data_IF_036511969557
#
_entry.id   IF_036511969557
#
_cell.length_a   1.000
_cell.length_b   1.000
_cell.length_c   1.000
_cell.angle_alpha   90.00
_cell.angle_beta   90.00
_cell.angle_gamma   90.00
#
_symmetry.space_group_name_H-M   'P 1'
#
loop_
_entity.id
_entity.type
_entity.pdbx_description
1 polymer ?
#
# COMPACT_ATOMS: atom_id res chain seq x y z
N UNK A 1 1.82 11.00 27.29
CA UNK A 1 0.63 10.85 28.39
C UNK A 1 -0.79 11.10 27.66
N UNK A 2 -0.74 12.50 27.35
CA UNK A 2 -1.82 13.00 26.56
C UNK A 2 -1.83 12.41 25.29
N UNK A 3 -1.33 12.14 24.57
CA UNK A 3 -0.87 11.69 23.48
C UNK A 3 -1.26 10.40 22.68
N UNK A 4 -0.14 9.40 23.91
CA UNK A 4 -0.14 8.14 23.43
C UNK A 4 -1.81 7.51 24.14
N UNK A 5 -2.37 8.02 24.98
CA UNK A 5 -4.10 8.25 24.85
C UNK A 5 -5.06 8.75 23.33
N UNK A 6 -4.41 9.83 22.79
CA UNK A 6 -5.16 10.16 21.69
C UNK A 6 -4.36 8.88 20.84
N UNK A 7 -3.28 8.79 20.11
CA UNK A 7 -3.39 7.63 18.97
C UNK A 7 -3.89 6.15 19.73
N UNK A 8 -4.08 6.02 21.02
CA UNK A 8 -5.00 4.85 21.33
C UNK A 8 -6.46 4.91 20.81
N UNK A 9 -6.93 5.95 21.45
CA UNK A 9 -8.22 6.07 21.29
C UNK A 9 -8.28 6.26 19.66
N UNK A 10 -7.63 6.31 18.95
CA UNK A 10 -7.50 6.58 17.26
C UNK A 10 -7.81 5.04 17.04
N UNK A 11 -6.59 4.19 17.46
CA UNK A 11 -6.71 2.90 17.18
C UNK A 11 -7.94 2.08 17.42
N UNK A 12 -8.45 2.42 18.18
CA UNK A 12 -9.96 1.64 18.86
C UNK A 12 -10.70 2.51 18.11
N UNK A 13 -11.24 3.70 17.46
CA UNK A 13 -12.24 4.02 16.70
C UNK A 13 -11.99 3.26 15.47
N UNK A 14 -11.18 3.38 14.90
CA UNK A 14 -10.54 2.52 13.67
C UNK A 14 -10.82 0.98 13.63
N UNK A 15 -11.02 0.57 14.90
CA UNK A 15 -11.33 -0.85 14.54
C UNK A 15 -13.17 -0.87 15.37
N UNK A 16 -13.69 0.22 15.38
CA UNK A 16 -15.54 0.50 15.69
C UNK A 16 -15.85 0.52 14.52
N UNK A 17 -14.97 1.34 13.44
CA UNK A 17 -15.32 1.44 12.10
C UNK A 17 -14.62 0.53 11.12
N UNK A 18 -14.05 -0.28 10.99
CA UNK A 18 -13.35 -1.01 9.74
C UNK A 18 -14.90 -1.59 9.14
N UNK A 19 -16.24 -1.67 9.36
CA UNK A 19 -17.24 -2.15 8.65
C UNK A 19 -17.39 -0.46 7.54
N UNK A 20 -16.55 0.55 7.50
CA UNK A 20 -16.79 1.27 6.05
C UNK A 20 -15.59 0.91 5.49
N UNK A 21 -14.62 0.19 5.66
CA UNK A 21 -13.67 -0.88 4.78
C UNK A 21 -13.90 -1.74 3.80
N UNK A 22 -15.23 -1.57 3.72
CA UNK A 22 -16.00 -2.64 2.65
C UNK A 22 -15.33 -3.19 1.32
N UNK A 23 -14.96 -1.66 0.88
CA UNK A 23 -14.46 -1.92 -0.58
C UNK A 23 -12.84 -2.47 -0.64
N UNK A 24 -12.26 -2.09 0.19
CA UNK A 24 -10.45 -2.74 0.64
C UNK A 24 -10.92 -4.36 0.89
N UNK A 25 -12.06 -4.28 1.91
CA UNK A 25 -11.94 -5.78 2.27
C UNK A 25 -12.43 -6.98 1.20
N UNK A 26 -12.92 -6.25 0.07
CA UNK A 26 -13.86 -7.21 -1.22
C UNK A 26 -12.28 -7.21 -1.83
N UNK A 27 -12.08 -6.18 -2.11
CA UNK A 27 -10.41 -6.24 -2.91
C UNK A 27 -9.58 -7.21 -2.65
N UNK A 28 -9.08 -7.44 -1.16
CA UNK A 28 -8.75 -8.56 -0.78
C UNK A 28 -9.27 -9.70 -0.66
N UNK A 29 -10.52 -9.97 -0.26
CA UNK A 29 -11.13 -11.55 -0.68
C UNK A 29 -11.08 -11.84 -2.00
N UNK A 30 -11.04 -10.86 -2.99
CA UNK A 30 -11.02 -10.70 -4.27
C UNK A 30 -9.90 -11.80 -4.61
N UNK A 31 -8.74 -11.15 -4.55
CA UNK A 31 -7.29 -11.59 -4.83
C UNK A 31 -7.29 -12.89 -4.15
N UNK A 32 -7.67 -13.04 -2.56
CA UNK A 32 -7.30 -14.04 -2.07
C UNK A 32 -8.45 -15.53 -2.82
N UNK A 33 -9.28 -15.51 -3.46
CA UNK A 33 -10.39 -16.51 -4.44
C UNK A 33 -9.71 -16.72 -5.39
N UNK A 34 -8.51 -15.39 -6.15
CA UNK A 34 -8.11 -15.97 -7.55
C UNK A 34 -6.34 -15.81 -6.72
N UNK A 35 -5.55 -16.77 -6.55
CA UNK A 35 -4.02 -16.38 -6.16
C UNK A 35 -2.98 -17.01 -7.27
N UNK A 36 -2.01 -16.26 -6.97
CA UNK A 36 -1.14 -16.76 -7.50
C UNK A 36 -0.97 -15.33 -8.88
N UNK A 37 0.38 -15.14 -9.85
CA UNK A 37 0.41 -14.36 -10.73
C UNK A 37 1.00 -15.72 -11.95
N UNK A 38 0.59 -16.05 -12.25
CA UNK A 38 1.00 -16.93 -13.94
C UNK A 38 -0.22 -17.12 -14.42
N UNK A 39 -1.49 -17.03 -14.54
CA UNK A 39 -2.20 -17.11 -15.46
C UNK A 39 -2.32 -15.27 -16.09
N UNK A 40 -2.19 -15.33 -17.22
CA UNK A 40 -2.67 -14.09 -17.71
C UNK A 40 -3.80 -13.34 -17.45
N UNK A 41 -4.95 -13.85 -17.87
CA UNK A 41 -6.18 -13.35 -17.34
C UNK A 41 -6.83 -13.30 -16.21
N UNK A 42 -6.15 -13.76 -15.26
CA UNK A 42 -5.85 -13.75 -13.67
C UNK A 42 -5.56 -12.60 -13.49
N UNK A 43 -4.24 -12.15 -14.16
CA UNK A 43 -3.54 -10.88 -14.05
C UNK A 43 -4.26 -9.52 -14.09
N UNK A 44 -4.88 -9.96 -15.62
CA UNK A 44 -5.56 -8.82 -16.08
C UNK A 44 -7.07 -8.84 -15.00
N UNK A 45 -7.12 -9.34 -14.39
CA UNK A 45 -8.67 -9.15 -13.58
C UNK A 45 -8.02 -8.27 -12.33
N UNK A 46 -7.65 -9.02 -11.77
CA UNK A 46 -6.48 -8.25 -11.03
C UNK A 46 -6.10 -6.81 -11.16
N UNK A 47 -5.29 -6.96 -12.29
CA UNK A 47 -4.68 -5.27 -12.50
C UNK A 47 -6.38 -4.63 -12.42
N UNK A 48 -7.00 -4.58 -12.82
CA UNK A 48 -8.58 -3.95 -12.96
C UNK A 48 -8.84 -4.01 -12.10
N UNK A 49 -8.65 -4.72 -11.08
CA UNK A 49 -9.93 -4.70 -10.03
C UNK A 49 -8.90 -3.68 -8.70
N UNK A 50 -8.00 -3.70 -9.16
CA UNK A 50 -6.69 -2.99 -7.98
C UNK A 50 -6.68 -1.31 -8.42
N UNK A 51 -6.41 -1.25 -10.09
CA UNK A 51 -6.24 0.29 -10.50
C UNK A 51 -7.48 0.92 -9.98
N UNK A 52 -7.44 2.21 -10.19
CA UNK A 52 -8.47 3.23 -10.12
C UNK A 52 -9.29 3.44 -11.87
N UNK A 53 -10.58 3.32 -11.22
CA UNK A 53 -11.64 2.88 -12.59
C UNK A 53 -11.04 3.31 -14.02
N UNK A 54 -10.37 4.76 -13.52
CA UNK A 54 -10.30 5.93 -14.83
C UNK A 54 -8.82 5.26 -15.44
N UNK A 55 -8.32 4.56 -14.46
CA UNK A 55 -6.83 4.10 -15.07
C UNK A 55 -6.49 2.87 -15.35
N UNK A 56 -7.40 1.49 -15.15
CA UNK A 56 -7.57 0.49 -15.21
C UNK A 56 -7.24 -0.34 -16.35
N UNK A 57 -7.57 0.36 -17.98
CA UNK A 57 -7.21 0.27 -18.99
C UNK A 57 -6.02 0.99 -19.63
N UNK A 58 -5.54 2.03 -18.99
CA UNK A 58 -3.76 2.24 -19.07
C UNK A 58 -3.21 1.23 -18.59
N UNK A 59 -3.19 0.38 -17.65
CA UNK A 59 -1.95 -0.14 -16.95
C UNK A 59 -2.54 -1.77 -17.89
N UNK A 60 -3.33 -1.83 -18.47
CA UNK A 60 -3.53 -2.92 -19.42
C UNK A 60 -2.80 -3.07 -20.73
N UNK A 61 -3.31 -1.68 -20.95
CA UNK A 61 -2.34 -1.04 -22.57
C UNK A 61 -1.15 -1.19 -22.58
N UNK A 62 -0.79 -0.41 -21.35
CA UNK A 62 0.69 -0.32 -20.81
C UNK A 62 2.10 -2.07 -20.32
N UNK A 63 0.75 -2.98 -20.55
CA UNK A 63 1.30 -3.68 -20.41
C UNK A 63 1.59 -4.99 -19.20
N UNK A 64 1.18 -4.06 -17.98
CA UNK A 64 1.15 -4.55 -16.37
C UNK A 64 1.18 -5.88 -16.11
N UNK A 65 0.20 -6.41 -16.75
CA UNK A 65 0.18 -7.83 -16.93
C UNK A 65 1.15 -9.14 -17.14
N UNK A 66 1.10 -8.81 -18.20
CA UNK A 66 2.66 -9.28 -19.21
C UNK A 66 4.02 -9.19 -18.24
N UNK A 67 4.21 -7.90 -18.05
CA UNK A 67 5.58 -7.50 -17.02
C UNK A 67 5.32 -8.36 -15.45
N UNK A 68 4.47 -8.41 -14.97
CA UNK A 68 4.06 -9.07 -13.37
C UNK A 68 3.92 -10.44 -13.65
N UNK A 69 3.42 -11.00 -14.57
CA UNK A 69 3.82 -12.51 -15.32
C UNK A 69 5.43 -12.56 -15.22
N UNK A 70 6.45 -11.82 -16.15
CA UNK A 70 7.22 -12.26 -16.32
C UNK A 70 8.42 -12.14 -14.70
N UNK A 71 7.87 -11.53 -13.85
CA UNK A 71 8.92 -10.84 -12.71
C UNK A 71 8.26 -12.50 -11.47
N UNK A 72 7.38 -13.30 -11.74
CA UNK A 72 6.83 -14.53 -10.98
C UNK A 72 7.30 -13.99 -9.36
N UNK A 73 6.27 -12.88 -8.91
CA UNK A 73 6.50 -12.25 -8.40
C UNK A 73 5.78 -12.86 -7.13
N UNK A 74 4.98 -14.47 -6.82
CA UNK A 74 4.51 -15.17 -6.29
C UNK A 74 5.07 -15.58 -4.62
N UNK A 75 6.30 -15.67 -4.96
CA UNK A 75 7.15 -16.14 -3.79
C UNK A 75 7.54 -14.75 -3.18
N UNK A 76 8.58 -13.70 -3.71
CA UNK A 76 8.61 -12.52 -3.13
C UNK A 76 7.32 -11.90 -2.32
N UNK A 77 6.56 -11.95 -3.25
CA UNK A 77 5.15 -11.42 -2.44
C UNK A 77 5.22 -12.15 -0.54
N UNK A 78 5.14 -13.29 -0.54
CA UNK A 78 5.09 -14.13 0.19
C UNK A 78 5.96 -14.05 1.19
N UNK A 79 6.91 -13.66 0.94
CA UNK A 79 7.97 -13.13 1.79
C UNK A 79 8.14 -11.85 1.99
N UNK A 80 7.24 -11.30 1.85
CA UNK A 80 7.36 -9.71 1.97
C UNK A 80 8.30 -8.87 1.58
N UNK A 81 9.17 -8.92 0.39
CA UNK A 81 10.27 -7.90 -0.30
C UNK A 81 9.69 -6.94 -1.02
N UNK A 82 10.06 -6.47 -0.16
CA UNK A 82 9.17 -4.54 -0.27
C UNK A 82 9.76 -4.03 -2.33
N UNK A 83 11.40 -4.24 -2.16
CA UNK A 83 11.42 -4.36 -3.78
C UNK A 83 10.28 -5.10 -4.70
N UNK A 84 10.14 -5.89 -4.48
CA UNK A 84 8.64 -6.75 -5.40
C UNK A 84 7.83 -5.25 -6.29
N UNK A 85 7.31 -4.88 -5.33
CA UNK A 85 6.96 -3.28 -5.47
C UNK A 85 7.60 -2.14 -6.27
N UNK A 86 8.39 -1.82 -5.88
CA UNK A 86 9.60 -1.47 -7.12
C UNK A 86 9.95 -1.90 -8.50
N UNK A 87 9.63 -2.66 -8.42
CA UNK A 87 10.45 -3.87 -10.00
C UNK A 87 8.64 -4.02 -10.58
N UNK A 88 7.69 -4.15 -10.01
CA UNK A 88 6.50 -4.05 -10.53
C UNK A 88 6.16 -2.41 -11.64
N UNK A 89 6.17 -1.74 -10.72
CA UNK A 89 6.55 -0.19 -10.36
C UNK A 89 7.16 0.44 -12.17
N UNK A 90 7.87 -0.32 -12.12
CA UNK A 90 8.97 -0.05 -13.24
C UNK A 90 8.53 -0.44 -14.45
N UNK A 91 7.99 -1.26 -14.68
CA UNK A 91 7.42 -1.95 -15.81
C UNK A 91 8.16 -1.94 -17.23
N UNK A 92 9.22 -2.28 -17.05
CA UNK A 92 10.60 -1.99 -18.14
C UNK A 92 11.03 -0.75 -18.14
N UNK A 93 10.61 -0.02 -17.82
CA UNK A 93 11.07 1.67 -17.72
C UNK A 93 12.47 1.92 -16.32
N UNK A 94 13.14 2.61 -17.08
CA UNK A 94 14.57 3.34 -16.23
C UNK A 94 13.90 4.02 -14.49
N UNK A 95 12.98 5.13 -14.82
CA UNK A 95 12.65 6.29 -13.73
C UNK A 95 10.69 5.49 -13.14
N UNK A 96 11.00 5.07 -12.05
CA UNK A 96 9.06 5.28 -11.80
C UNK A 96 8.31 6.62 -11.30
N UNK A 97 7.15 6.79 -12.50
CA UNK A 97 6.14 7.97 -11.90
C UNK A 97 4.91 7.66 -10.43
N UNK A 98 4.56 8.36 -9.93
CA UNK A 98 3.94 8.75 -8.22
C UNK A 98 2.89 7.32 -9.13
N UNK A 99 1.77 6.86 -10.02
CA UNK A 99 1.13 6.92 -10.31
C UNK A 99 1.41 4.71 -10.88
N UNK A 100 2.53 4.80 -11.00
CA UNK A 100 2.99 3.50 -11.44
C UNK A 100 3.37 2.97 -9.59
N UNK A 101 3.97 3.26 -8.93
CA UNK A 101 4.23 2.78 -7.13
C UNK A 101 2.90 2.92 -6.44
N UNK A 102 2.08 3.93 -6.64
CA UNK A 102 0.81 3.59 -6.07
C UNK A 102 -0.11 2.56 -6.19
N UNK A 103 -0.05 2.07 -8.18
CA UNK A 103 -0.50 0.85 -8.37
C UNK A 103 0.17 -0.22 -7.92
N UNK A 104 0.97 -0.06 -7.80
CA UNK A 104 2.54 -1.16 -7.61
C UNK A 104 2.24 -1.62 -6.17
N UNK A 105 2.30 -0.57 -4.91
CA UNK A 105 2.05 -0.73 -3.75
C UNK A 105 1.13 -1.16 -3.52
N UNK A 106 0.00 -1.15 -4.21
CA UNK A 106 -1.37 -1.25 -4.12
C UNK A 106 -1.40 -2.76 -4.01
N UNK A 107 -1.38 -3.41 -5.42
CA UNK A 107 -0.73 -4.32 -6.27
C UNK A 107 -0.67 -5.79 -5.27
N UNK A 108 1.20 -5.03 -4.50
CA UNK A 108 1.37 -6.07 -3.68
C UNK A 108 0.51 -6.20 -2.25
N UNK A 109 -0.02 -5.22 -1.76
CA UNK A 109 -0.18 -4.81 -0.61
C UNK A 109 -2.28 -5.71 -0.64
N UNK A 110 -2.62 -5.59 -1.79
CA UNK A 110 -3.97 -6.76 -1.54
C UNK A 110 -3.64 -7.99 -1.50
N UNK A 111 -2.79 -8.30 -2.14
CA UNK A 111 -1.93 -9.83 -2.12
C UNK A 111 -1.65 -10.36 -0.44
N UNK A 112 -0.72 -9.43 -0.12
CA UNK A 112 0.28 -9.57 1.73
C UNK A 112 -0.47 -8.34 2.09
N UNK A 113 -1.81 -8.08 2.83
CA UNK A 113 -1.80 -6.55 3.03
C UNK A 113 -0.94 -6.27 4.42
N UNK A 114 -0.60 -7.58 5.07
CA UNK A 114 0.37 -6.92 6.45
C UNK A 114 2.08 -6.85 6.12
N UNK A 115 2.35 -6.89 4.75
CA UNK A 115 3.91 -6.74 4.70
C UNK A 115 4.29 -5.47 3.38
N UNK A 116 3.48 -4.90 2.88
CA UNK A 116 3.52 -3.54 1.93
C UNK A 116 2.85 -2.98 2.40
N UNK A 117 3.23 -1.26 2.55
CA UNK A 117 3.04 0.10 2.80
C UNK A 117 2.51 0.57 1.48
N UNK A 118 1.23 0.80 1.22
CA UNK A 118 0.42 1.75 0.25
C UNK A 118 1.06 2.91 -0.02
N UNK A 119 1.63 2.58 -0.69
CA UNK A 119 2.17 4.07 -1.41
C UNK A 119 0.93 5.41 -2.13
N UNK A 120 0.66 6.63 -1.51
CA UNK A 120 -0.48 7.64 -1.96
C UNK A 120 -0.58 8.69 -0.91
N UNK A 121 -0.89 9.45 -1.39
CA UNK A 121 -0.95 10.79 -1.04
C UNK A 121 -0.78 11.40 0.55
N UNK A 122 -2.05 10.75 1.21
CA UNK A 122 -2.23 10.51 2.43
C UNK A 122 -0.96 9.74 3.38
N UNK A 123 -0.31 8.46 2.96
CA UNK A 123 0.66 8.09 3.97
C UNK A 123 1.74 8.89 3.52
N UNK A 124 2.68 9.65 2.32
CA UNK A 124 3.47 10.21 2.06
C UNK A 124 3.46 11.35 3.24
N UNK A 125 2.34 12.24 2.73
CA UNK A 125 2.63 13.34 3.80
C UNK A 125 2.36 13.03 5.44
N UNK A 126 2.15 11.73 6.13
CA UNK A 126 1.72 11.39 7.26
C UNK A 126 4.16 10.72 7.27
N UNK A 127 4.33 9.94 6.66
CA UNK A 127 5.09 9.09 7.06
C UNK A 127 6.45 10.52 6.69
N UNK A 128 6.53 11.35 5.54
CA UNK A 128 7.29 12.93 5.52
C UNK A 128 7.28 14.04 6.86
N UNK A 129 6.02 14.52 7.24
CA UNK A 129 5.87 14.57 8.20
C UNK A 129 6.93 13.90 9.59
N UNK A 130 6.59 12.68 9.89
CA UNK A 130 7.19 11.56 10.92
C UNK A 130 8.90 11.58 10.90
N UNK A 131 9.37 11.49 9.27
CA UNK A 131 10.25 11.47 8.66
C UNK A 131 11.57 12.80 8.56
N UNK A 132 10.75 13.84 8.66
CA UNK A 132 11.08 15.16 8.36
C UNK A 132 12.16 14.78 6.78
N UNK A 133 11.69 14.04 6.07
CA UNK A 133 12.18 13.75 4.94
C UNK A 133 10.86 14.04 3.81
N UNK A 134 11.59 14.05 2.62
CA UNK A 134 10.72 13.67 1.40
C UNK A 134 10.85 12.95 0.55
N UNK A 135 9.63 12.27 -0.23
CA UNK A 135 10.16 10.86 -0.71
C UNK A 135 9.23 10.92 -2.21
N UNK A 136 10.37 10.45 -2.91
CA UNK A 136 10.20 10.48 -4.26
C UNK A 136 9.53 8.89 -4.57
N UNK A 137 8.82 8.65 -5.66
CA UNK A 137 9.10 7.11 -6.35
C UNK A 137 9.33 5.91 -5.54
N UNK A 138 11.01 6.64 -6.67
CA UNK A 138 12.01 5.48 -6.07
C UNK A 138 12.52 5.39 -4.76
N UNK A 139 12.11 6.03 -3.82
CA UNK A 139 11.87 6.06 -2.22
C UNK A 139 11.21 5.12 -1.91
N UNK A 140 10.53 4.04 -2.11
CA UNK A 140 9.79 2.93 -1.80
C UNK A 140 9.86 2.22 -0.72
N UNK A 141 11.08 1.99 -0.40
CA UNK A 141 12.26 1.24 0.08
C UNK A 141 12.24 1.93 1.51
N UNK A 142 12.71 2.93 1.75
CA UNK A 142 13.70 4.16 2.83
C UNK A 142 11.25 4.32 3.48
N UNK A 143 10.70 4.86 2.65
CA UNK A 143 9.31 5.17 3.00
C UNK A 143 8.79 4.19 3.58
N UNK A 144 9.13 2.79 3.13
CA UNK A 144 8.67 1.45 3.73
C UNK A 144 9.33 1.12 5.15
N UNK A 145 10.58 1.44 5.15
CA UNK A 145 10.62 1.03 6.44
C UNK A 145 10.15 2.10 7.42
N UNK A 146 10.30 3.40 7.38
CA UNK A 146 9.57 4.32 7.75
C UNK A 146 7.98 4.00 8.22
N UNK A 147 6.98 3.77 7.23
CA UNK A 147 6.16 3.27 7.79
C UNK A 147 6.31 2.29 8.74
N UNK A 148 6.87 1.11 8.56
CA UNK A 148 7.23 0.29 9.51
C UNK A 148 7.69 0.69 11.01
N UNK A 149 8.66 1.46 11.03
CA UNK A 149 9.12 2.33 11.98
C UNK A 149 7.74 2.67 12.74
N UNK A 150 7.18 3.75 12.07
CA UNK A 150 5.77 4.04 12.71
C UNK A 150 4.63 3.16 13.42
N UNK A 151 4.55 2.15 12.56
CA UNK A 151 3.57 1.21 12.61
C UNK A 151 4.27 0.48 14.30
N UNK A 152 6.32 0.46 14.68
CA UNK A 152 6.24 0.00 15.87
C UNK A 152 5.76 0.86 17.08
N UNK A 153 6.98 2.06 16.65
CA UNK A 153 6.47 2.89 17.78
C UNK A 153 5.06 3.11 18.46
N UNK A 154 4.23 3.33 17.56
CA UNK A 154 2.93 3.80 17.86
C UNK A 154 1.63 1.65 18.24
N UNK A 155 2.35 1.00 18.86
CA UNK A 155 1.71 -0.16 18.23
C UNK A 155 1.14 -0.93 17.56
N UNK A 156 0.84 -0.02 16.68
CA UNK A 156 0.02 -0.01 15.72
C UNK A 156 0.36 -2.13 14.95
N UNK A 157 0.89 -3.02 15.42
CA UNK A 157 1.78 -3.99 14.96
C UNK A 157 0.10 -4.88 14.80
N UNK A 158 -1.31 -4.75 15.27
CA UNK A 158 -2.25 -5.43 14.55
C UNK A 158 -2.92 -5.21 13.48
N UNK A 159 -2.44 -3.86 12.73
CA UNK A 159 -3.35 -3.33 11.97
C UNK A 159 -2.52 -3.67 10.49
N UNK A 160 -3.28 -3.74 9.72
CA UNK A 160 -2.37 -4.33 8.62
C UNK A 160 -2.28 -2.98 7.51
N UNK A 161 -1.56 -3.00 6.50
CA UNK A 161 -1.40 -1.32 5.97
C UNK A 161 -2.72 -0.67 5.13
N UNK A 162 -3.95 -1.09 4.85
CA UNK A 162 -5.00 -0.59 4.23
C UNK A 162 -5.58 -0.03 5.71
N UNK A 163 -5.51 -0.79 7.09
CA UNK A 163 -6.00 -0.04 8.30
C UNK A 163 -5.06 1.37 8.64
N UNK A 164 -3.53 0.90 8.30
CA UNK A 164 -2.95 2.39 8.50
C UNK A 164 -2.88 3.14 7.60
N UNK A 165 -3.33 2.79 6.42
CA UNK A 165 -3.53 4.01 5.20
C UNK A 165 -4.76 4.98 5.72
N UNK A 166 -6.20 3.89 6.02
CA UNK A 166 -7.14 5.07 6.35
C UNK A 166 -7.25 5.52 7.57
N UNK A 167 -5.95 5.16 8.63
CA UNK A 167 -5.91 5.55 9.74
C UNK A 167 -5.30 7.22 9.61
N UNK A 168 -3.90 6.58 8.35
CA UNK A 168 -3.46 8.06 8.10
C UNK A 168 -4.01 9.78 7.62
N UNK A 169 -5.22 8.62 6.54
CA UNK A 169 -6.60 9.62 5.94
C UNK A 169 -6.97 10.03 7.22
N UNK A 170 -7.84 9.33 8.06
CA UNK A 170 -8.92 9.61 9.18
C UNK A 170 -8.26 11.01 9.88
N UNK A 171 -7.02 10.91 10.26
CA UNK A 171 -6.07 11.31 11.42
C UNK A 171 -5.19 12.43 10.92
N UNK A 172 -5.25 12.63 9.70
CA UNK A 172 -4.26 13.09 9.27
C UNK A 172 -3.82 14.42 9.80
N UNK A 173 -4.65 15.60 10.40
CA UNK A 173 -4.35 16.71 10.85
C UNK A 173 -3.37 16.27 12.02
N UNK A 174 -4.14 15.38 12.61
CA UNK A 174 -3.92 15.49 14.00
C UNK A 174 -2.01 14.55 14.27
N UNK A 175 -2.30 14.43 12.99
CA UNK A 175 -0.56 13.53 13.58
C UNK A 175 0.22 14.53 12.44
N UNK A 176 -0.41 14.72 11.76
CA UNK A 176 0.73 15.92 11.38
C UNK A 176 1.36 16.89 12.67
N UNK A 177 0.32 17.73 13.19
CA UNK A 177 0.62 18.62 14.19
C UNK A 177 1.39 17.62 15.48
N UNK A 178 1.18 16.32 15.43
CA UNK A 178 1.53 15.78 16.61
C UNK A 178 3.23 15.25 15.89
N UNK A 179 3.55 15.27 14.80
CA UNK A 179 4.81 15.31 14.29
C UNK A 179 5.99 16.66 13.89
N UNK A 180 5.32 17.49 13.68
CA UNK A 180 5.76 19.14 13.71
C UNK A 180 6.44 19.67 15.05
#
# INVERSE_FOLDING_TARGET
MKMDKMIEKHINHIKDIRGYFLTDRKLINFIRFRPGNQDIDVIKEKVMAVANLDRADYFIKCGFQNHIKKLQIDSPLGQGELLIAVRVAQNGNDTIDYENIEFASRYCAVHHPTYFPLWNSHSLKIAEAFSQSCFSPDDYLEYGAVVKEMKSKHNLAPLNYFDISKFFWIYQDDLIRYYR
#
